data_IF_391484573008
#
_entry.id   IF_391484573008
#
_cell.length_a   1.000
_cell.length_b   1.000
_cell.length_c   1.000
_cell.angle_alpha   90.00
_cell.angle_beta   90.00
_cell.angle_gamma   90.00
#
_symmetry.space_group_name_H-M   'P 1'
#
loop_
_entity.id
_entity.type
_entity.pdbx_description
1 polymer ?
#
# COMPACT_ATOMS: atom_id res chain seq x y z
N UNK A 1 -0.20 8.15 27.58
CA UNK A 1 -0.37 8.68 26.35
C UNK A 1 -1.00 7.80 25.14
N UNK A 2 -2.03 7.47 25.10
CA UNK A 2 -2.05 6.26 23.91
C UNK A 2 -2.41 7.83 22.62
N UNK A 3 -1.11 7.79 22.03
CA UNK A 3 -1.11 8.77 20.57
C UNK A 3 -2.17 7.88 19.71
N UNK A 4 -3.28 8.72 19.85
CA UNK A 4 -4.19 8.74 18.73
C UNK A 4 -3.40 8.22 17.21
N UNK A 5 -3.52 6.88 16.80
CA UNK A 5 -3.02 6.84 15.13
C UNK A 5 -4.05 7.58 14.34
N UNK A 6 -4.21 8.72 14.00
CA UNK A 6 -5.11 9.45 13.48
C UNK A 6 -3.94 9.80 12.01
N UNK A 7 -4.60 9.36 10.95
CA UNK A 7 -3.83 9.43 9.84
C UNK A 7 -5.08 11.19 9.52
N UNK A 8 -4.29 11.59 8.62
CA UNK A 8 -4.79 12.83 8.41
C UNK A 8 -4.43 13.77 6.79
N UNK A 9 -5.05 14.39 5.96
CA UNK A 9 -4.74 14.67 4.72
C UNK A 9 -5.08 16.32 4.59
N UNK A 10 -4.03 17.21 5.15
CA UNK A 10 -4.62 18.86 5.08
C UNK A 10 -3.83 19.62 3.71
N UNK A 11 -4.03 20.66 3.11
CA UNK A 11 -3.57 21.54 2.32
C UNK A 11 -2.23 22.63 3.29
N UNK A 12 -1.35 22.80 3.07
CA UNK A 12 0.06 23.32 3.45
C UNK A 12 0.38 24.39 2.38
N UNK A 13 0.20 25.60 3.02
CA UNK A 13 0.74 27.22 2.04
C UNK A 13 1.96 27.43 1.96
N UNK A 14 2.87 26.40 2.65
CA UNK A 14 3.86 26.90 2.61
C UNK A 14 4.99 25.71 2.55
N UNK A 15 5.99 25.08 2.38
CA UNK A 15 5.46 24.86 0.88
C UNK A 15 4.35 24.82 0.54
N UNK A 16 3.84 24.81 -0.71
CA UNK A 16 2.52 24.74 -1.02
C UNK A 16 2.35 23.44 -1.77
N UNK A 17 0.69 23.16 -1.33
CA UNK A 17 0.84 21.36 -1.10
C UNK A 17 -0.56 20.65 -0.42
N UNK A 18 -0.71 19.41 -0.51
CA UNK A 18 -1.30 18.30 -0.32
C UNK A 18 -0.60 17.41 0.82
N UNK A 19 -0.39 17.22 2.33
CA UNK A 19 0.31 16.80 2.54
C UNK A 19 -0.27 15.48 3.72
N UNK A 20 -0.02 14.36 3.59
CA UNK A 20 -0.51 12.84 4.15
C UNK A 20 0.02 12.77 5.39
N UNK A 21 -0.39 12.73 6.17
CA UNK A 21 0.29 12.40 7.54
C UNK A 21 -0.16 11.01 7.69
N UNK A 22 0.25 9.95 8.72
CA UNK A 22 -0.02 9.02 9.33
C UNK A 22 0.80 8.89 10.40
N UNK A 23 -0.06 8.81 11.89
CA UNK A 23 0.91 8.65 12.94
C UNK A 23 1.76 9.52 13.38
N UNK A 24 1.25 10.96 12.99
CA UNK A 24 1.90 12.08 13.39
C UNK A 24 3.32 12.48 12.43
N UNK A 25 3.60 11.43 11.58
CA UNK A 25 4.88 11.38 10.57
C UNK A 25 3.91 12.08 9.06
N UNK A 26 4.45 12.88 8.57
CA UNK A 26 4.50 13.25 7.12
C UNK A 26 4.75 12.11 6.32
N UNK A 27 3.94 11.42 5.49
CA UNK A 27 4.81 10.30 4.90
C UNK A 27 4.60 10.66 2.96
N UNK A 28 3.87 11.85 2.53
CA UNK A 28 4.28 12.61 1.18
C UNK A 28 3.36 13.83 1.61
N UNK A 29 3.94 14.57 0.44
CA UNK A 29 3.63 16.31 0.22
C UNK A 29 3.35 15.91 -1.29
N UNK A 30 2.05 16.19 -2.05
CA UNK A 30 1.74 16.31 -3.46
C UNK A 30 1.33 17.71 -3.54
N UNK A 31 2.00 18.14 -4.66
CA UNK A 31 1.64 19.60 -5.39
C UNK A 31 0.20 19.82 -5.76
N UNK A 32 -0.50 19.20 -5.83
CA UNK A 32 -2.46 19.69 -5.88
C UNK A 32 -3.05 18.16 -5.47
N UNK A 33 -4.13 18.52 -5.57
CA UNK A 33 -5.21 17.00 -5.22
C UNK A 33 -5.21 16.45 -6.27
N UNK A 34 -4.97 16.69 -7.33
CA UNK A 34 -5.30 15.73 -8.61
C UNK A 34 -3.96 14.94 -8.38
N UNK A 35 -2.73 15.34 -8.18
CA UNK A 35 -1.32 14.32 -8.32
C UNK A 35 -1.78 13.69 -7.04
N UNK A 36 -2.40 13.67 -5.58
CA UNK A 36 -2.79 12.94 -4.83
C UNK A 36 -3.49 12.04 -5.26
N UNK A 37 -4.48 12.24 -5.56
CA UNK A 37 -5.82 11.10 -6.46
C UNK A 37 -5.07 9.89 -7.35
N UNK A 38 -4.54 10.89 -8.90
CA UNK A 38 -3.60 10.04 -9.68
C UNK A 38 -2.37 9.25 -8.98
N UNK A 39 -1.85 9.51 -7.81
CA UNK A 39 -0.58 8.80 -7.64
C UNK A 39 -1.26 8.34 -7.00
N UNK A 40 -2.32 7.72 -5.74
CA UNK A 40 -3.17 6.33 -5.46
C UNK A 40 -3.39 5.69 -5.83
N UNK A 41 -4.37 6.20 -7.29
CA UNK A 41 -4.78 4.92 -8.11
C UNK A 41 -3.86 4.13 -8.88
N UNK A 42 -2.84 4.74 -9.21
CA UNK A 42 -1.64 4.11 -9.71
C UNK A 42 -1.21 2.90 -9.30
N UNK A 43 -0.94 3.53 -7.60
CA UNK A 43 -0.31 3.28 -6.69
C UNK A 43 -1.38 1.54 -6.33
N UNK A 44 -2.69 1.68 -6.42
CA UNK A 44 -3.45 0.07 -6.12
C UNK A 44 -3.47 -0.47 -7.54
N UNK A 45 -3.34 0.14 -8.46
CA UNK A 45 -2.96 -0.59 -10.03
C UNK A 45 -1.47 -1.22 -9.68
N UNK A 46 -0.84 -0.90 -9.19
CA UNK A 46 0.47 -1.12 -9.51
C UNK A 46 0.81 -2.43 -8.36
N UNK A 47 -0.12 -2.59 -7.02
CA UNK A 47 -0.41 -3.42 -6.21
C UNK A 47 -1.06 -4.35 -6.46
N UNK A 48 -2.03 -4.88 -7.33
CA UNK A 48 -2.70 -5.66 -7.68
C UNK A 48 -2.35 -6.00 -8.57
N UNK A 49 -1.83 -5.93 -9.66
CA UNK A 49 -0.42 -6.45 -10.74
C UNK A 49 0.27 -7.51 -9.56
N UNK A 50 1.24 -6.61 -8.58
CA UNK A 50 2.06 -7.46 -7.91
C UNK A 50 1.15 -8.04 -7.01
N UNK A 51 0.42 -8.11 -6.44
CA UNK A 51 -0.31 -9.46 -5.83
C UNK A 51 -0.93 -10.40 -6.46
N UNK A 52 -1.70 -10.38 -7.97
CA UNK A 52 -1.97 -11.16 -8.69
C UNK A 52 -0.37 -12.17 -9.20
N UNK A 53 0.58 -11.45 -9.12
CA UNK A 53 1.82 -12.21 -9.30
C UNK A 53 2.31 -12.70 -8.42
N UNK A 54 2.36 -12.47 -7.44
CA UNK A 54 2.72 -13.08 -5.95
C UNK A 54 1.80 -14.59 -6.10
N UNK A 55 0.20 -14.32 -6.12
CA UNK A 55 -0.67 -15.33 -6.43
C UNK A 55 -0.01 -16.92 -7.11
N UNK A 56 0.22 -15.88 -8.52
CA UNK A 56 0.54 -17.30 -9.68
C UNK A 56 2.03 -17.54 -9.13
N UNK A 57 3.02 -16.96 -8.23
CA UNK A 57 4.03 -17.28 -7.79
C UNK A 57 3.89 -18.77 -7.42
N UNK A 58 3.01 -18.30 -6.09
CA UNK A 58 3.09 -19.80 -5.14
C UNK A 58 2.11 -20.94 -5.36
N UNK A 59 0.87 -20.42 -6.40
CA UNK A 59 0.42 -21.53 -7.01
C UNK A 59 1.76 -22.71 -8.35
N UNK A 60 2.59 -21.91 -9.04
CA UNK A 60 3.44 -22.36 -9.40
C UNK A 60 4.55 -23.05 -8.60
N UNK A 61 4.58 -22.96 -7.44
CA UNK A 61 5.41 -23.54 -6.38
C UNK A 61 4.87 -24.80 -5.86
N UNK A 62 3.38 -24.44 -5.45
CA UNK A 62 2.73 -25.68 -4.95
C UNK A 62 2.88 -26.97 -5.76
N UNK A 63 3.73 -28.13 -5.06
CA UNK A 63 3.77 -29.56 -5.94
C UNK A 63 2.66 -30.03 -4.85
N UNK A 64 1.66 -30.65 -5.65
CA UNK A 64 0.63 -31.07 -4.44
C UNK A 64 1.31 -32.96 -4.27
N UNK A 65 2.05 -33.26 -4.51
CA UNK A 65 3.12 -34.31 -4.07
C UNK A 65 3.75 -34.21 -2.53
N UNK A 66 3.81 -32.80 -1.78
CA UNK A 66 4.18 -32.74 -0.69
C UNK A 66 3.19 -32.84 0.39
N UNK A 67 2.26 -33.30 0.24
CA UNK A 67 1.34 -33.22 1.16
C UNK A 67 1.10 -35.11 1.42
N UNK A 68 1.15 -35.57 -0.03
CA UNK A 68 0.53 -37.57 0.20
C UNK A 68 1.46 -38.02 1.39
N UNK A 69 2.76 -37.68 2.03
CA UNK A 69 3.72 -38.36 2.67
C UNK A 69 3.79 -38.58 3.81
N UNK A 70 2.34 -38.20 4.53
CA UNK A 70 2.03 -37.92 6.06
C UNK A 70 1.28 -38.55 6.81
N UNK A 71 0.96 -39.96 5.88
CA UNK A 71 0.19 -41.30 6.39
C UNK A 71 0.82 -42.25 5.99
N UNK A 72 1.24 -42.72 7.62
CA UNK A 72 2.20 -44.01 7.20
C UNK A 72 1.33 -45.08 6.49
#
# INVERSE_FOLDING_TARGET
MTIARTSRVYYRTSPDGVVVVKDGAELAVYRSTEELIETHIKGMLAKDRQDTRKVRKILRSYRPSDVIRSRD
#
